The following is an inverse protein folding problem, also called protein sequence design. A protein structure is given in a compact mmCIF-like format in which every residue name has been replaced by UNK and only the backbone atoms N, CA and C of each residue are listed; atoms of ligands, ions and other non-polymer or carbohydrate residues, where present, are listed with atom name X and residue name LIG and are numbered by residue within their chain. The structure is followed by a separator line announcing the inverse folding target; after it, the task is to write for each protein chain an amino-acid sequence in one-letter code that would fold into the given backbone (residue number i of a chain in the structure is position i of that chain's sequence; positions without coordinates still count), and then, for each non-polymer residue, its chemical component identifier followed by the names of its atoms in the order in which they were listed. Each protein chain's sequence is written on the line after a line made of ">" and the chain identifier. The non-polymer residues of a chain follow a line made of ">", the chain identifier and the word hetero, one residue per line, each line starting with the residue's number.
data_IF_450825597035
#
_entry.id   IF_450825597035
#
_cell.length_a   1.000
_cell.length_b   1.000
_cell.length_c   1.000
_cell.angle_alpha   90.00
_cell.angle_beta   90.00
_cell.angle_gamma   90.00
#
_symmetry.space_group_name_H-M   'P 1'
#
loop_
_entity.id
_entity.type
_entity.pdbx_description
1 polymer ?
#
# COMPACT_ATOMS: atom_id res chain seq x y z
N UNK A 1 -14.40 -53.27 -18.72
CA UNK A 1 -13.67 -52.56 -17.83
C UNK A 1 -13.93 -51.09 -17.38
N UNK A 2 -14.86 -51.27 -16.43
CA UNK A 2 -16.02 -50.38 -16.06
C UNK A 2 -15.21 -49.26 -14.75
N UNK A 3 -14.68 -48.46 -15.47
CA UNK A 3 -14.12 -47.11 -14.66
C UNK A 3 -15.08 -46.65 -13.77
N UNK A 4 -15.17 -47.15 -12.00
CA UNK A 4 -16.14 -46.31 -11.03
C UNK A 4 -15.83 -44.99 -11.20
N UNK A 5 -15.97 -43.88 -11.34
CA UNK A 5 -15.97 -42.83 -10.90
C UNK A 5 -16.24 -42.99 -9.30
N UNK A 6 -15.45 -42.69 -8.46
CA UNK A 6 -15.84 -42.04 -7.08
C UNK A 6 -15.60 -40.80 -7.14
N UNK A 7 -16.89 -40.31 -6.55
CA UNK A 7 -17.20 -38.92 -6.08
C UNK A 7 -16.73 -38.44 -5.31
N UNK A 8 -15.50 -37.26 -5.42
CA UNK A 8 -14.79 -36.79 -4.80
C UNK A 8 -16.18 -35.96 -3.50
N UNK A 9 -16.19 -36.18 -2.31
CA UNK A 9 -17.01 -35.61 -1.44
C UNK A 9 -16.14 -34.17 -1.15
N UNK A 10 -16.59 -33.07 -1.82
CA UNK A 10 -16.19 -31.52 -1.59
C UNK A 10 -16.95 -31.74 -0.04
N UNK A 11 -15.91 -31.62 1.13
CA UNK A 11 -16.29 -31.19 2.46
C UNK A 11 -16.85 -29.99 2.44
N UNK A 12 -18.44 -30.04 3.32
CA UNK A 12 -18.90 -28.96 3.09
C UNK A 12 -18.45 -28.31 4.35
N UNK A 13 -17.69 -26.87 4.62
CA UNK A 13 -17.45 -26.34 5.31
C UNK A 13 -18.02 -26.19 6.79
N UNK A 14 -18.42 -27.14 8.08
CA UNK A 14 -19.40 -26.56 8.80
C UNK A 14 -19.07 -25.29 9.53
N UNK A 15 -19.79 -24.62 9.41
CA UNK A 15 -20.20 -22.98 9.63
C UNK A 15 -21.08 -23.06 10.58
N UNK A 16 -21.21 -23.11 11.96
CA UNK A 16 -22.27 -22.92 13.20
C UNK A 16 -22.22 -21.37 13.41
N UNK A 17 -22.91 -21.16 14.32
CA UNK A 17 -23.03 -19.73 15.03
C UNK A 17 -22.10 -19.44 15.99
N UNK A 18 -21.98 -18.50 16.26
CA UNK A 18 -20.71 -17.64 17.35
C UNK A 18 -21.48 -17.39 18.58
N UNK A 19 -20.88 -17.12 19.88
CA UNK A 19 -21.93 -16.58 21.29
C UNK A 19 -21.72 -15.50 20.39
N UNK A 20 -22.73 -14.18 20.91
CA UNK A 20 -23.15 -12.77 21.07
C UNK A 20 -21.55 -12.03 21.89
N UNK A 21 -21.39 -11.19 21.05
CA UNK A 21 -20.42 -10.07 21.85
C UNK A 21 -20.90 -8.71 21.70
N UNK A 22 -21.05 -8.24 22.90
CA UNK A 22 -21.47 -6.89 22.87
C UNK A 22 -20.21 -5.93 23.06
N UNK A 23 -20.36 -4.98 21.54
CA UNK A 23 -19.07 -4.28 21.39
C UNK A 23 -19.50 -2.29 21.77
N UNK A 24 -18.46 -1.60 21.37
CA UNK A 24 -19.14 -0.22 21.78
C UNK A 24 -20.42 0.46 20.29
N UNK A 25 -20.16 -0.70 19.76
CA UNK A 25 -21.12 -0.40 18.10
C UNK A 25 -22.44 -1.24 18.43
N UNK A 26 -22.73 -1.89 19.42
CA UNK A 26 -23.54 -2.81 19.04
C UNK A 26 -23.73 -4.35 19.74
N UNK A 27 -24.03 -5.07 19.51
CA UNK A 27 -23.85 -6.79 19.89
C UNK A 27 -24.16 -7.32 18.27
N UNK A 28 -23.30 -8.32 18.41
CA UNK A 28 -22.38 -8.76 16.96
C UNK A 28 -22.50 -9.96 17.20
N UNK A 29 -22.94 -10.76 16.35
CA UNK A 29 -23.11 -12.74 16.00
C UNK A 29 -21.74 -12.74 14.87
N UNK A 30 -21.13 -13.95 15.21
CA UNK A 30 -20.03 -14.25 14.10
C UNK A 30 -20.53 -15.82 13.75
N UNK A 31 -19.49 -16.12 13.47
CA UNK A 31 -19.52 -17.52 12.73
C UNK A 31 -18.37 -18.12 13.03
N UNK A 32 -18.22 -19.82 13.37
CA UNK A 32 -17.03 -20.73 13.85
C UNK A 32 -16.63 -21.56 12.45
N UNK A 33 -15.18 -21.44 12.40
CA UNK A 33 -14.84 -22.00 11.25
C UNK A 33 -14.26 -23.67 12.06
N UNK A 34 -14.99 -24.52 12.43
CA UNK A 34 -14.49 -25.77 13.43
C UNK A 34 -13.21 -26.27 12.58
N UNK A 35 -12.80 -26.06 11.61
CA UNK A 35 -12.09 -27.06 11.01
C UNK A 35 -10.66 -26.49 11.38
N UNK A 36 -10.74 -25.10 11.06
CA UNK A 36 -8.99 -24.24 11.60
C UNK A 36 -9.76 -23.49 12.97
N UNK A 37 -10.65 -23.83 13.96
CA UNK A 37 -10.72 -23.36 15.22
C UNK A 37 -10.57 -22.56 15.46
N UNK A 38 -11.53 -21.23 14.36
CA UNK A 38 -11.40 -19.83 14.30
C UNK A 38 -12.69 -19.75 14.29
N UNK A 39 -12.96 -18.74 15.36
CA UNK A 39 -14.09 -17.58 15.06
C UNK A 39 -13.84 -16.34 14.26
N UNK A 40 -15.31 -16.07 13.28
CA UNK A 40 -14.99 -14.68 12.37
C UNK A 40 -16.55 -13.90 13.03
N UNK A 41 -15.68 -12.78 13.26
CA UNK A 41 -16.74 -11.48 13.30
C UNK A 41 -16.34 -10.92 11.85
N UNK A 42 -17.37 -11.00 10.91
CA UNK A 42 -17.14 -10.35 9.51
C UNK A 42 -17.94 -9.12 9.22
N UNK A 43 -17.73 -8.16 8.83
CA UNK A 43 -19.09 -7.15 8.17
C UNK A 43 -19.06 -6.36 9.40
N UNK A 44 -18.09 -6.04 10.12
CA UNK A 44 -18.59 -5.04 11.23
C UNK A 44 -18.13 -3.67 11.22
N UNK A 45 -19.87 -3.00 11.29
CA UNK A 45 -19.44 -1.77 10.77
C UNK A 45 -18.43 -1.15 11.96
N UNK A 46 -16.98 0.01 11.65
CA UNK A 46 -16.61 0.98 12.39
C UNK A 46 -16.71 2.39 12.19
N UNK A 47 -17.64 2.74 11.22
CA UNK A 47 -17.82 3.97 10.68
C UNK A 47 -19.30 3.81 9.87
N UNK A 48 -20.01 5.30 10.48
CA UNK A 48 -21.29 5.31 9.54
C UNK A 48 -21.35 5.04 7.69
N UNK A 49 -21.92 4.30 7.08
CA UNK A 49 -22.04 4.51 5.47
C UNK A 49 -21.31 5.76 5.06
N UNK A 50 -20.36 6.06 4.17
CA UNK A 50 -20.11 7.50 3.73
C UNK A 50 -20.99 7.63 2.13
N UNK A 51 -22.57 7.72 2.49
CA UNK A 51 -23.64 7.48 0.77
C UNK A 51 -23.93 8.80 1.04
N UNK A 52 -24.44 9.33 0.33
CA UNK A 52 -24.93 10.10 -0.15
C UNK A 52 -24.91 11.70 0.75
N UNK A 53 -25.44 12.14 1.88
CA UNK A 53 -24.56 13.36 2.08
C UNK A 53 -23.68 13.47 3.13
N UNK A 54 -22.85 11.96 3.50
CA UNK A 54 -22.28 11.48 3.79
C UNK A 54 -20.65 11.30 3.02
N UNK A 55 -21.11 11.07 1.79
CA UNK A 55 -19.75 11.03 0.88
C UNK A 55 -19.09 12.24 0.97
N UNK A 56 -17.79 12.01 0.74
CA UNK A 56 -16.47 12.95 1.25
C UNK A 56 -16.91 13.58 2.39
N UNK A 57 -17.06 13.23 3.36
CA UNK A 57 -16.95 13.77 4.55
C UNK A 57 -16.39 12.60 5.42
N UNK A 58 -15.80 13.11 6.90
CA UNK A 58 -14.93 12.12 7.70
C UNK A 58 -15.78 10.90 8.29
N UNK A 59 -14.97 10.14 8.74
CA UNK A 59 -15.55 8.93 9.62
C UNK A 59 -16.25 9.44 10.54
N UNK A 60 -17.15 8.88 10.79
CA UNK A 60 -17.95 9.25 12.80
C UNK A 60 -18.15 7.50 12.43
N UNK A 61 -18.02 7.38 14.02
CA UNK A 61 -18.48 6.11 14.25
C UNK A 61 -19.35 5.33 14.38
N UNK A 62 -20.17 3.98 14.14
CA UNK A 62 -21.05 3.24 13.98
C UNK A 62 -21.22 3.38 15.46
N UNK A 63 -22.35 4.23 15.85
CA UNK A 63 -23.12 3.39 17.21
C UNK A 63 -24.69 3.02 16.61
N UNK A 64 -24.64 1.85 16.27
CA UNK A 64 -25.90 0.92 16.19
C UNK A 64 -26.72 1.34 16.63
N UNK A 65 -28.14 1.37 15.79
CA UNK A 65 -29.68 2.12 16.61
C UNK A 65 -30.19 0.89 16.86
N UNK A 66 -29.39 -0.21 15.97
CA UNK A 66 -30.01 -1.95 16.37
C UNK A 66 -28.94 -2.82 17.17
N UNK A 67 -30.02 -3.20 18.42
CA UNK A 67 -28.77 -3.83 18.88
C UNK A 67 -28.36 -4.71 18.72
N UNK A 68 -28.59 -5.82 17.39
CA UNK A 68 -27.76 -6.69 16.52
C UNK A 68 -27.28 -6.62 14.95
N UNK A 69 -25.87 -7.05 14.98
CA UNK A 69 -25.58 -6.87 13.82
C UNK A 69 -25.13 -8.57 13.65
N UNK A 70 -25.47 -8.87 12.20
CA UNK A 70 -24.80 -10.11 11.52
C UNK A 70 -23.57 -10.16 11.42
N UNK A 71 -22.64 -10.42 11.95
CA UNK A 71 -21.36 -9.94 11.51
C UNK A 71 -20.76 -11.53 10.70
N UNK A 72 -21.03 -12.57 9.92
CA UNK A 72 -21.19 -13.59 9.58
C UNK A 72 -20.93 -13.89 7.85
N UNK A 73 -20.81 -12.04 7.55
CA UNK A 73 -20.37 -12.17 6.02
C UNK A 73 -19.03 -11.43 5.65
N UNK A 74 -18.68 -11.52 4.68
CA UNK A 74 -17.56 -10.53 4.81
C UNK A 74 -18.14 -9.43 4.02
N UNK A 75 -17.92 -8.19 4.24
CA UNK A 75 -18.21 -6.93 3.49
C UNK A 75 -17.68 -6.88 2.27
N UNK A 76 -18.45 -5.73 1.53
CA UNK A 76 -17.77 -5.28 0.49
C UNK A 76 -16.60 -4.52 0.82
N UNK A 77 -15.45 -4.73 -0.50
CA UNK A 77 -14.54 -3.49 -0.66
C UNK A 77 -14.66 -2.43 -0.52
N UNK A 78 -14.28 -1.12 0.03
CA UNK A 78 -14.41 -0.12 -0.43
C UNK A 78 -13.28 -0.04 -2.38
N UNK A 79 -13.55 0.93 -3.37
CA UNK A 79 -13.07 0.93 -4.54
C UNK A 79 -11.93 1.74 -4.44
N UNK A 80 -10.67 1.02 -4.61
CA UNK A 80 -9.48 1.49 -4.85
C UNK A 80 -8.97 1.40 -5.90
N UNK A 81 -10.15 1.82 -7.20
CA UNK A 81 -10.12 2.61 -8.33
C UNK A 81 -8.03 2.21 -9.81
N UNK A 82 -7.80 1.10 -8.85
CA UNK A 82 -6.71 0.25 -9.66
C UNK A 82 -7.32 -0.49 -10.91
N UNK A 83 -8.18 -1.09 -11.22
CA UNK A 83 -9.15 -1.36 -12.17
C UNK A 83 -10.19 -0.96 -11.93
N UNK A 84 -10.86 -1.51 -13.74
CA UNK A 84 -11.90 -0.92 -13.89
C UNK A 84 -13.15 -1.88 -13.70
N UNK A 85 -13.12 -3.06 -13.56
CA UNK A 85 -13.61 -3.84 -13.90
C UNK A 85 -13.96 -4.91 -12.60
N UNK A 86 -14.37 -4.57 -11.56
CA UNK A 86 -15.04 -5.06 -10.31
C UNK A 86 -15.94 -4.23 -9.32
N UNK A 87 -17.27 -3.99 -10.29
CA UNK A 87 -18.28 -3.41 -9.75
C UNK A 87 -18.79 -4.48 -8.51
N UNK A 88 -18.97 -5.43 -8.38
CA UNK A 88 -19.50 -6.60 -8.10
C UNK A 88 -19.20 -6.05 -6.44
N UNK A 89 -17.89 -6.34 -6.33
CA UNK A 89 -17.23 -6.87 -5.22
C UNK A 89 -17.03 -5.73 -4.29
N UNK A 90 -17.48 -4.51 -5.09
CA UNK A 90 -17.03 -3.21 -4.55
C UNK A 90 -18.19 -2.11 -3.81
N UNK A 91 -17.88 -1.39 -3.08
CA UNK A 91 -19.12 -0.88 -2.72
C UNK A 91 -18.63 0.61 -1.64
N UNK A 92 -19.53 1.96 -2.36
CA UNK A 92 -18.67 2.99 -0.98
C UNK A 92 -19.59 2.66 0.35
N UNK A 93 -20.39 1.77 0.45
CA UNK A 93 -20.33 1.42 1.85
C UNK A 93 -19.64 0.36 2.03
N UNK A 94 -18.79 0.66 2.62
CA UNK A 94 -17.76 -0.31 2.85
C UNK A 94 -16.28 -0.23 3.98
N UNK A 95 -16.76 0.73 4.99
CA UNK A 95 -16.47 1.06 6.58
C UNK A 95 -16.27 0.21 7.33
N UNK A 96 -16.19 -1.12 6.97
CA UNK A 96 -16.36 -1.87 7.64
C UNK A 96 -14.80 -3.17 7.71
N UNK A 97 -14.98 -3.52 8.99
CA UNK A 97 -13.66 -4.80 9.71
C UNK A 97 -14.04 -5.92 9.83
N UNK A 98 -13.19 -6.77 9.77
CA UNK A 98 -13.48 -8.32 10.42
C UNK A 98 -12.35 -8.79 11.20
N UNK A 99 -12.89 -9.59 12.10
CA UNK A 99 -11.74 -9.96 13.03
C UNK A 99 -11.86 -11.74 13.08
N UNK A 100 -11.05 -12.41 12.99
CA UNK A 100 -10.45 -13.52 13.08
C UNK A 100 -9.62 -14.03 14.43
N UNK A 101 -10.36 -15.33 15.23
CA UNK A 101 -9.83 -14.72 16.63
C UNK A 101 -10.00 -16.52 17.10
N UNK A 102 -8.51 -16.96 17.38
CA UNK A 102 -8.87 -18.02 17.77
C UNK A 102 -9.90 -18.71 18.96
N UNK A 103 -9.88 -19.96 18.22
CA UNK A 103 -11.23 -20.60 19.25
C UNK A 103 -10.84 -21.06 20.33
N UNK A 104 -10.90 -20.77 21.68
CA UNK A 104 -10.33 -20.98 22.84
C UNK A 104 -11.32 -22.22 23.63
N UNK A 105 -10.84 -23.37 23.25
CA UNK A 105 -11.43 -24.30 23.87
C UNK A 105 -11.53 -24.22 25.63
N UNK A 106 -12.44 -24.02 26.19
CA UNK A 106 -12.87 -23.84 27.35
C UNK A 106 -12.23 -25.29 28.52
N UNK A 107 -11.04 -24.87 29.20
CA UNK A 107 -10.63 -25.49 29.78
C UNK A 107 -9.08 -25.08 29.87
N UNK A 108 -8.31 -24.31 28.99
CA UNK A 108 -7.07 -23.80 29.56
C UNK A 108 -6.89 -22.63 29.46
N UNK A 109 -6.71 -21.74 30.61
CA UNK A 109 -6.14 -20.47 30.32
C UNK A 109 -5.43 -20.57 29.68
N UNK A 110 -5.34 -19.75 28.13
CA UNK A 110 -4.54 -19.34 28.07
C UNK A 110 -3.67 -18.13 28.40
N UNK A 111 -2.22 -18.99 29.14
CA UNK A 111 -1.13 -17.84 29.47
C UNK A 111 -0.28 -17.51 28.51
N UNK A 112 -0.71 -17.36 27.36
CA UNK A 112 0.04 -16.35 26.50
C UNK A 112 -0.63 -15.52 25.72
N UNK A 113 -0.69 -14.13 25.57
CA UNK A 113 -0.67 -12.90 25.06
C UNK A 113 -1.25 -13.10 23.83
N UNK A 114 -2.85 -12.87 23.53
CA UNK A 114 -3.01 -13.24 22.23
C UNK A 114 -2.99 -11.45 21.24
N UNK A 115 -1.94 -11.60 20.40
CA UNK A 115 -2.11 -10.67 19.52
C UNK A 115 -2.34 -10.02 18.45
N UNK A 116 -3.08 -9.08 18.29
CA UNK A 116 -3.96 -8.44 16.89
C UNK A 116 -2.66 -8.21 15.45
N UNK A 117 -3.03 -8.65 14.33
CA UNK A 117 -2.58 -8.13 13.54
C UNK A 117 -3.40 -7.69 12.40
N UNK A 118 -3.37 -6.23 12.06
CA UNK A 118 -4.76 -5.78 11.25
C UNK A 118 -3.83 -5.03 10.18
N UNK A 119 -4.53 -5.99 8.66
CA UNK A 119 -4.64 -6.08 7.47
C UNK A 119 -5.25 -4.50 6.71
N UNK A 120 -4.74 -3.42 6.68
CA UNK A 120 -5.34 -2.16 5.80
C UNK A 120 -5.16 -2.81 4.21
N UNK A 121 -6.05 -3.03 3.85
CA UNK A 121 -6.35 -3.30 2.62
C UNK A 121 -7.89 -3.26 1.22
N UNK A 122 -8.20 -2.90 0.62
CA UNK A 122 -9.18 -3.30 -0.36
C UNK A 122 -8.82 -4.10 -1.54
N UNK A 123 -7.60 -4.75 -1.51
CA UNK A 123 -7.15 -5.86 -2.74
C UNK A 123 -7.89 -7.05 -2.49
N UNK A 124 -7.36 -7.98 -3.31
CA UNK A 124 -8.12 -9.34 -3.21
C UNK A 124 -7.46 -10.19 -2.18
N UNK A 125 -7.93 -11.24 -1.56
CA UNK A 125 -7.54 -12.28 -0.25
C UNK A 125 -8.78 -13.86 -0.45
N UNK A 126 -7.85 -14.54 -0.17
CA UNK A 126 -8.95 -15.47 0.43
C UNK A 126 -8.82 -16.21 1.75
N UNK A 127 -10.25 -16.30 2.20
CA UNK A 127 -10.77 -16.74 3.38
C UNK A 127 -10.26 -17.55 4.32
N UNK A 128 -9.71 -18.86 3.36
CA UNK A 128 -8.89 -20.26 4.02
C UNK A 128 -7.38 -19.34 4.12
N UNK A 129 -6.98 -18.89 3.59
CA UNK A 129 -5.56 -18.46 3.58
C UNK A 129 -5.66 -17.31 5.02
N UNK A 130 -5.78 -16.51 5.50
CA UNK A 130 -6.31 -15.78 6.64
C UNK A 130 -6.92 -16.46 7.87
N UNK A 131 -7.52 -17.37 7.58
CA UNK A 131 -7.92 -18.66 8.97
C UNK A 131 -6.98 -19.26 8.99
N UNK A 132 -5.44 -19.51 8.01
CA UNK A 132 -4.98 -20.20 8.15
C UNK A 132 -3.67 -19.93 9.42
N UNK A 133 -3.86 -18.56 9.06
CA UNK A 133 -2.64 -17.63 9.21
C UNK A 133 -3.20 -17.46 11.01
N UNK A 134 -4.24 -17.35 11.38
CA UNK A 134 -4.70 -17.08 12.84
C UNK A 134 -4.26 -18.65 13.18
N UNK A 135 -3.16 -18.07 14.60
CA UNK A 135 -3.15 -19.02 15.32
C UNK A 135 -3.49 -18.95 16.74
N UNK A 136 -2.95 -19.60 17.89
CA UNK A 136 -3.29 -19.38 19.05
C UNK A 136 -2.93 -18.32 19.86
N UNK A 137 -2.41 -17.72 19.23
CA UNK A 137 -1.26 -16.63 19.83
C UNK A 137 -1.25 -15.36 18.89
N UNK A 138 -2.34 -15.86 17.81
CA UNK A 138 -2.44 -14.67 17.17
C UNK A 138 -3.67 -14.10 16.22
N UNK A 139 -4.64 -13.16 16.63
CA UNK A 139 -5.81 -13.17 15.74
C UNK A 139 -5.37 -12.22 14.28
N UNK A 140 -5.99 -12.43 13.62
CA UNK A 140 -6.07 -11.62 12.09
C UNK A 140 -7.22 -10.39 11.98
N UNK A 141 -7.44 -9.43 11.64
CA UNK A 141 -8.54 -8.59 11.31
C UNK A 141 -8.17 -7.76 9.81
N UNK A 142 -9.12 -7.52 9.16
CA UNK A 142 -8.70 -6.84 7.76
C UNK A 142 -9.20 -5.43 7.85
N UNK A 143 -9.36 -4.62 7.29
CA UNK A 143 -9.95 -3.38 7.13
C UNK A 143 -10.09 -2.90 6.12
N UNK A 144 -11.37 -2.18 5.33
CA UNK A 144 -11.83 -1.73 4.49
C UNK A 144 -11.68 -0.18 4.62
N UNK A 145 -11.05 0.65 3.78
CA UNK A 145 -11.44 2.07 4.08
C UNK A 145 -11.77 2.99 2.49
N UNK A 146 -11.72 4.08 2.56
CA UNK A 146 -11.67 4.98 1.26
C UNK A 146 -10.72 5.22 0.70
N UNK A 147 -10.32 5.21 -0.85
CA UNK A 147 -9.39 5.34 -1.63
C UNK A 147 -9.84 6.09 -2.48
N UNK A 148 -8.88 6.83 -3.03
CA UNK A 148 -8.80 7.36 -4.71
C UNK A 148 -9.90 8.95 -4.36
N UNK A 149 -10.42 9.39 -5.65
CA UNK A 149 -11.41 10.37 -5.52
C UNK A 149 -12.65 10.37 -4.22
N UNK A 150 -12.79 9.06 -3.57
CA UNK A 150 -13.68 8.94 -2.41
C UNK A 150 -12.94 8.82 -1.06
N UNK A 151 -11.66 9.06 -1.43
CA UNK A 151 -11.01 8.56 -0.35
C UNK A 151 -10.37 10.34 0.00
N UNK A 152 -10.10 11.05 -0.84
CA UNK A 152 -10.07 12.23 -0.42
C UNK A 152 -10.58 13.37 -1.49
N UNK A 153 -10.70 14.59 -0.71
CA UNK A 153 -11.10 15.51 -1.41
C UNK A 153 -10.61 16.85 -0.68
N UNK A 154 -10.34 18.07 -1.70
CA UNK A 154 -9.67 19.49 -1.61
C UNK A 154 -8.85 19.32 -0.70
N UNK A 155 -8.42 19.44 0.25
CA UNK A 155 -7.12 19.43 1.04
C UNK A 155 -6.93 18.05 1.93
N UNK A 156 -8.35 17.98 2.22
CA UNK A 156 -8.45 16.74 3.40
C UNK A 156 -8.60 15.19 2.82
N UNK A 157 -7.49 14.46 3.43
CA UNK A 157 -7.76 12.57 3.33
C UNK A 157 -8.74 12.18 4.20
N UNK A 158 -9.61 12.04 3.30
CA UNK A 158 -10.97 10.93 4.18
C UNK A 158 -10.40 9.71 4.58
N UNK A 159 -9.62 9.10 3.84
CA UNK A 159 -9.15 7.99 4.10
C UNK A 159 -8.34 7.70 4.98
N UNK A 160 -7.69 8.79 5.56
CA UNK A 160 -6.69 8.90 6.85
C UNK A 160 -7.56 8.67 7.94
N UNK A 161 -8.51 9.46 8.34
CA UNK A 161 -9.90 9.66 8.73
C UNK A 161 -10.45 8.15 9.18
N UNK A 162 -10.48 7.62 8.07
CA UNK A 162 -11.49 5.64 8.20
C UNK A 162 -10.18 4.83 8.65
N UNK A 163 -8.90 5.05 8.28
CA UNK A 163 -8.02 4.31 9.25
C UNK A 163 -7.92 4.53 10.53
N UNK A 164 -7.63 6.10 10.98
CA UNK A 164 -7.81 6.50 12.30
C UNK A 164 -9.01 6.11 12.84
N UNK A 165 -9.97 6.01 12.61
CA UNK A 165 -11.86 5.66 12.95
C UNK A 165 -11.17 4.10 13.12
N UNK A 166 -11.16 3.14 12.71
CA UNK A 166 -10.81 1.67 12.79
C UNK A 166 -10.05 1.39 13.26
N UNK A 167 -8.55 1.97 13.46
CA UNK A 167 -8.00 1.77 14.71
C UNK A 167 -8.41 2.36 16.22
N UNK A 168 -9.18 3.05 16.35
CA UNK A 168 -10.17 3.29 17.91
C UNK A 168 -11.08 2.78 18.04
N UNK A 169 -11.88 2.03 17.21
CA UNK A 169 -12.69 1.34 17.08
C UNK A 169 -12.28 0.11 17.78
N UNK A 170 -10.75 -0.37 17.12
CA UNK A 170 -10.26 -1.66 17.95
C UNK A 170 -9.72 -1.16 18.97
N UNK A 171 -9.07 -0.20 19.27
CA UNK A 171 -8.32 0.07 20.89
C UNK A 171 -9.71 -0.03 21.44
N UNK A 172 -10.69 0.56 21.24
CA UNK A 172 -11.75 0.59 22.12
C UNK A 172 -12.50 -0.97 22.79
N UNK A 173 -12.36 -2.10 21.63
CA UNK A 173 -13.18 -3.35 21.81
C UNK A 173 -12.15 -4.06 21.98
N UNK A 174 -11.05 -3.95 22.53
CA UNK A 174 -9.87 -5.08 22.86
C UNK A 174 -10.20 -5.54 23.76
N UNK A 175 -9.99 -5.15 24.90
CA UNK A 175 -10.62 -6.05 26.06
C UNK A 175 -11.67 -6.91 25.70
N UNK A 176 -12.99 -6.82 24.96
CA UNK A 176 -13.69 -7.46 24.73
C UNK A 176 -13.25 -9.07 23.58
N UNK A 177 -12.25 -8.58 22.97
CA UNK A 177 -11.83 -9.83 21.75
C UNK A 177 -10.72 -10.42 22.49
N UNK A 178 -10.08 -9.86 23.58
CA UNK A 178 -9.08 -10.54 24.68
C UNK A 178 -7.81 -10.20 23.89
N UNK A 179 -7.30 -9.32 22.92
CA UNK A 179 -6.18 -9.16 22.36
C UNK A 179 -5.76 -8.35 22.82
N UNK A 180 -4.57 -7.66 22.69
CA UNK A 180 -3.53 -7.04 23.83
C UNK A 180 -2.70 -6.00 23.37
N UNK A 181 -2.13 -5.74 21.83
CA UNK A 181 -1.00 -5.41 21.43
C UNK A 181 -2.08 -5.28 19.63
N UNK A 182 -1.85 -4.32 19.41
CA UNK A 182 -1.80 -3.74 17.76
C UNK A 182 -0.77 -3.98 16.93
N UNK A 183 -0.85 -4.58 16.07
CA UNK A 183 0.27 -4.95 14.74
C UNK A 183 -0.23 -4.31 13.35
N UNK A 184 0.10 -2.63 12.59
CA UNK A 184 -0.42 -2.29 11.63
C UNK A 184 -0.02 -2.83 10.43
N UNK A 185 -0.68 -3.48 9.66
CA UNK A 185 0.26 -4.03 8.13
C UNK A 185 -0.55 -3.19 6.65
N UNK A 186 0.18 -3.00 5.89
CA UNK A 186 -0.67 -2.53 4.76
C UNK A 186 0.52 -2.10 3.40
N UNK A 187 0.14 -2.18 2.28
CA UNK A 187 1.07 -2.37 1.51
C UNK A 187 1.02 -0.83 -0.20
N UNK A 188 2.02 -0.23 -0.21
CA UNK A 188 1.61 0.21 -1.45
C UNK A 188 0.93 2.06 -0.78
N UNK A 189 0.16 2.38 -1.48
CA UNK A 189 -0.55 3.52 -1.51
C UNK A 189 -1.31 3.36 0.11
N UNK A 190 -1.86 2.02 0.38
CA UNK A 190 -2.49 2.03 1.73
C UNK A 190 -1.64 1.54 2.86
N UNK A 191 -0.22 1.12 2.60
CA UNK A 191 0.75 1.68 3.50
C UNK A 191 1.16 2.97 3.52
N UNK A 192 1.27 4.15 2.75
CA UNK A 192 1.45 5.39 2.45
C UNK A 192 0.03 6.04 3.52
N UNK A 193 -1.05 5.91 2.96
CA UNK A 193 -1.92 6.21 4.11
C UNK A 193 -1.81 5.91 5.11
N UNK A 194 -1.71 4.94 5.39
CA UNK A 194 -1.78 4.44 7.37
C UNK A 194 -0.60 4.81 7.90
N UNK A 195 0.77 4.99 7.36
CA UNK A 195 1.55 6.16 7.96
C UNK A 195 1.65 7.55 7.62
N UNK A 196 0.74 7.91 6.91
CA UNK A 196 0.09 9.60 7.37
C UNK A 196 -0.93 9.31 8.44
N UNK A 197 -1.91 8.41 8.50
CA UNK A 197 -3.28 8.43 9.86
C UNK A 197 -2.13 8.53 11.09
N UNK A 198 -1.29 7.78 10.75
CA UNK A 198 0.20 7.67 12.37
C UNK A 198 0.65 8.65 12.39
N UNK A 199 0.95 9.78 11.65
CA UNK A 199 1.52 10.71 11.64
C UNK A 199 1.14 11.85 12.27
N UNK A 200 -0.45 11.95 11.87
CA UNK A 200 -1.43 13.47 11.78
C UNK A 200 -2.01 13.25 13.45
N UNK A 201 -1.98 11.83 14.00
CA UNK A 201 -2.93 11.74 15.32
C UNK A 201 -2.19 10.84 16.32
N UNK A 202 -1.98 11.21 17.49
CA UNK A 202 -1.48 9.86 18.05
C UNK A 202 -2.85 9.04 18.13
N UNK A 203 -2.08 8.03 18.14
CA UNK A 203 -3.62 6.41 18.14
C UNK A 203 -2.61 5.43 18.78
N UNK A 204 -3.28 4.95 19.37
CA UNK A 204 -2.53 3.32 20.45
C UNK A 204 -2.48 2.15 19.47
N UNK A 205 -1.15 2.20 18.94
CA UNK A 205 -0.67 0.91 18.50
C UNK A 205 0.59 0.43 18.67
N UNK A 206 0.49 -0.53 18.65
CA UNK A 206 2.50 -1.79 19.32
C UNK A 206 3.32 -1.64 18.02
N UNK A 207 2.82 -1.89 16.77
CA UNK A 207 3.82 -1.49 15.62
C UNK A 207 3.19 -1.55 14.71
N UNK A 208 3.88 -1.40 13.78
CA UNK A 208 3.45 -0.92 11.91
C UNK A 208 4.67 -1.63 11.14
N UNK A 209 4.01 -2.44 9.92
CA UNK A 209 4.47 -2.72 9.01
C UNK A 209 4.11 -1.95 7.51
N UNK A 210 4.94 -1.29 7.79
CA UNK A 210 4.82 -0.57 6.18
C UNK A 210 5.51 -0.95 4.94
N UNK A 211 5.04 -2.26 3.49
CA UNK A 211 5.80 -2.00 2.58
C UNK A 211 4.95 -1.47 1.55
N UNK A 212 6.36 -0.82 0.41
CA UNK A 212 6.37 -0.03 -0.42
C UNK A 212 5.21 1.13 -0.21
N UNK A 213 5.55 1.63 0.79
CA UNK A 213 4.59 3.08 1.29
C UNK A 213 4.91 3.82 2.63
N UNK A 214 5.48 4.80 2.64
CA UNK A 214 5.58 5.70 4.10
C UNK A 214 5.34 6.82 3.53
N UNK A 215 5.42 8.13 4.73
CA UNK A 215 4.81 9.33 5.02
C UNK A 215 6.14 10.14 4.14
N UNK A 216 7.01 9.38 3.28
CA UNK A 216 7.94 10.53 2.59
C UNK A 216 7.63 9.61 1.07
N UNK A 217 6.71 9.23 0.75
CA UNK A 217 6.26 8.76 -0.63
C UNK A 217 5.74 9.77 -1.10
N UNK A 218 5.65 10.13 -2.54
CA UNK A 218 5.75 11.51 -3.29
C UNK A 218 4.23 11.93 -3.05
N UNK A 219 3.19 10.41 -3.82
CA UNK A 219 2.06 10.83 -4.14
C UNK A 219 0.95 11.25 -3.02
N UNK A 220 1.36 10.87 -1.88
CA UNK A 220 0.64 11.55 -0.45
C UNK A 220 1.06 12.95 -0.12
N UNK A 221 2.41 13.57 -0.81
CA UNK A 221 2.87 14.66 -0.16
C UNK A 221 1.59 16.07 -1.06
N UNK A 222 1.45 16.63 -0.09
CA UNK A 222 0.51 18.42 -0.53
C UNK A 222 1.07 18.53 -1.97
N UNK A 223 2.52 18.91 -1.75
CA UNK A 223 3.05 19.80 -3.03
C UNK A 223 3.18 19.14 -4.23
N UNK A 224 3.34 18.11 -3.99
CA UNK A 224 2.95 17.35 -5.44
C UNK A 224 1.95 16.55 -6.08
N UNK A 225 0.65 16.60 -5.25
CA UNK A 225 -0.48 16.19 -5.63
C UNK A 225 -1.21 16.79 -7.28
N UNK A 226 -1.63 15.70 -8.13
CA UNK A 226 -1.10 15.68 -9.51
C UNK A 226 -2.81 16.89 -9.87
N UNK A 227 -2.67 17.68 -9.90
CA UNK A 227 -3.39 19.00 -10.23
C UNK A 227 -4.54 18.87 -11.51
N UNK A 228 -3.20 18.76 -12.55
CA UNK A 228 -3.95 18.22 -14.12
C UNK A 228 -4.53 16.75 -14.08
N UNK A 229 -4.69 15.78 -13.20
CA UNK A 229 -5.36 14.55 -12.90
C UNK A 229 -6.91 14.92 -12.15
N UNK A 230 -6.66 15.48 -11.22
CA UNK A 230 -7.44 15.94 -10.61
C UNK A 230 -8.81 16.51 -11.18
N UNK A 231 -8.24 17.54 -12.08
CA UNK A 231 -8.87 18.35 -13.14
C UNK A 231 -9.31 17.98 -14.53
N UNK A 232 -9.19 17.01 -14.63
CA UNK A 232 -9.49 16.34 -15.91
C UNK A 232 -10.32 15.17 -15.73
N UNK A 233 -10.33 14.63 -14.20
CA UNK A 233 -11.53 13.88 -13.63
C UNK A 233 -12.80 14.51 -13.30
N UNK A 234 -12.54 16.01 -12.57
CA UNK A 234 -13.83 16.64 -12.69
C UNK A 234 -13.92 17.32 -13.36
N UNK A 235 -13.53 17.70 -14.46
CA UNK A 235 -13.97 18.02 -16.16
C UNK A 235 -15.12 16.55 -16.91
N UNK A 236 -14.38 15.65 -16.74
CA UNK A 236 -15.14 14.47 -17.41
C UNK A 236 -16.55 14.08 -16.52
N UNK A 237 -16.48 14.67 -15.35
CA UNK A 237 -17.68 14.23 -14.55
C UNK A 237 -18.98 15.55 -14.74
N UNK A 238 -18.60 16.36 -15.17
CA UNK A 238 -19.15 18.08 -15.07
C UNK A 238 -19.13 18.53 -13.86
N UNK A 239 -17.79 18.34 -13.01
CA UNK A 239 -18.10 18.63 -11.66
C UNK A 239 -17.00 19.75 -11.57
N UNK A 240 -16.10 19.90 -12.44
CA UNK A 240 -15.49 21.35 -11.91
C UNK A 240 -16.29 22.69 -11.89
N UNK A 241 -16.33 23.36 -10.26
CA UNK A 241 -16.69 23.87 -10.29
C UNK A 241 -15.99 25.20 -9.88
N UNK A 242 -16.25 26.57 -9.67
CA UNK A 242 -15.30 28.03 -9.26
C UNK A 242 -14.92 27.49 -7.57
N UNK A 243 -16.22 26.71 -7.11
CA UNK A 243 -15.87 26.86 -5.54
C UNK A 243 -15.81 25.11 -4.72
N UNK A 244 -14.81 24.91 -3.86
CA UNK A 244 -14.88 23.60 -3.63
C UNK A 244 -16.57 22.92 -3.24
N UNK A 245 -17.39 23.78 -2.41
CA UNK A 245 -18.27 23.24 -1.74
C UNK A 245 -19.86 22.86 -3.01
N UNK A 246 -19.31 23.86 -4.21
CA UNK A 246 -20.32 23.40 -5.45
C UNK A 246 -19.16 22.06 -5.99
N UNK A 247 -18.35 21.95 -6.00
CA UNK A 247 -17.60 20.90 -6.67
C UNK A 247 -17.95 19.27 -5.43
N UNK A 248 -18.18 19.33 -4.19
CA UNK A 248 -18.22 18.64 -3.24
C UNK A 248 -19.36 18.14 -3.87
N UNK A 249 -20.87 18.96 -3.71
CA UNK A 249 -22.24 19.31 -3.97
C UNK A 249 -22.53 18.14 -5.37
N UNK A 250 -21.77 18.85 -6.44
CA UNK A 250 -21.83 17.54 -7.65
C UNK A 250 -21.61 16.34 -7.33
N UNK A 251 -19.99 15.70 -6.70
CA UNK A 251 -19.68 14.91 -6.74
C UNK A 251 -20.88 13.96 -5.31
N UNK A 252 -21.18 14.40 -4.94
CA UNK A 252 -22.24 13.99 -3.97
C UNK A 252 -23.54 13.36 -5.07
N UNK A 253 -23.92 13.97 -5.35
CA UNK A 253 -25.03 13.35 -6.55
C UNK A 253 -24.46 12.45 -7.24
N UNK A 254 -23.47 12.54 -7.90
CA UNK A 254 -23.29 11.88 -9.23
C UNK A 254 -22.82 9.94 -8.60
N UNK A 255 -23.41 9.65 -9.71
CA UNK A 255 -23.63 8.01 -9.54
C UNK A 255 -21.87 7.50 -9.29
N UNK A 256 -21.74 6.79 -8.96
CA UNK A 256 -20.66 5.58 -8.46
C UNK A 256 -19.95 5.22 -9.84
N UNK A 257 -20.65 4.62 -10.59
CA UNK A 257 -20.38 4.48 -12.03
C UNK A 257 -19.51 5.15 -12.73
N UNK A 258 -20.35 6.53 -12.80
CA UNK A 258 -19.73 7.45 -13.20
C UNK A 258 -18.26 7.79 -12.89
N UNK A 259 -18.22 8.01 -11.58
CA UNK A 259 -17.12 8.31 -10.67
C UNK A 259 -16.14 7.25 -11.54
N UNK A 260 -16.38 6.12 -11.17
CA UNK A 260 -15.41 4.80 -11.25
C UNK A 260 -14.95 4.69 -12.59
N UNK A 261 -15.81 5.14 -13.28
CA UNK A 261 -15.31 5.14 -14.93
C UNK A 261 -14.67 6.55 -15.56
N UNK A 262 -14.95 7.65 -14.90
CA UNK A 262 -13.70 8.98 -14.99
C UNK A 262 -12.55 9.23 -14.44
N UNK A 263 -12.70 7.86 -13.71
CA UNK A 263 -11.24 7.37 -12.81
C UNK A 263 -10.36 7.11 -14.34
N UNK A 264 -9.07 7.65 -14.31
CA UNK A 264 -8.16 7.25 -15.76
C UNK A 264 -7.34 5.98 -15.05
N UNK A 265 -7.57 5.12 -15.82
CA UNK A 265 -7.12 3.52 -15.30
C UNK A 265 -5.19 4.24 -15.62
N UNK A 266 -4.76 3.68 -14.37
CA UNK A 266 -3.30 3.79 -14.21
C UNK A 266 -2.93 2.00 -14.39
N UNK A 267 -2.75 1.61 -15.47
CA UNK A 267 -2.37 0.18 -15.47
C UNK A 267 -0.63 0.25 -15.46
N UNK A 268 -0.33 0.19 -14.89
CA UNK A 268 0.98 0.04 -14.74
C UNK A 268 1.74 -1.00 -15.66
N UNK A 269 0.52 -2.58 -16.06
CA UNK A 269 0.68 -3.57 -16.69
C UNK A 269 0.92 -3.44 -18.43
N UNK A 270 1.56 -2.10 -18.47
CA UNK A 270 2.14 -2.15 -20.00
C UNK A 270 3.37 -1.96 -19.79
N UNK A 271 3.74 -3.18 -19.56
CA UNK A 271 5.56 -3.40 -20.66
C UNK A 271 4.85 -3.16 -22.24
N UNK A 272 5.12 -1.63 -22.42
CA UNK A 272 4.64 -1.16 -23.72
C UNK A 272 5.63 -1.36 -24.94
N UNK A 273 5.44 -2.95 -25.28
CA UNK A 273 6.69 -3.71 -26.51
C UNK A 273 7.23 -2.35 -27.60
N UNK A 274 5.91 -1.39 -27.67
CA UNK A 274 5.89 -0.04 -28.26
C UNK A 274 6.87 1.12 -28.13
N UNK A 275 7.57 1.13 -26.65
CA UNK A 275 7.82 2.16 -26.18
C UNK A 275 9.22 2.27 -26.83
N UNK A 276 9.10 3.70 -27.55
CA UNK A 276 10.52 3.98 -29.13
C UNK A 276 11.34 5.11 -27.86
N UNK A 277 12.45 5.33 -28.16
CA UNK A 277 13.28 6.53 -28.13
C UNK A 277 12.77 7.59 -27.87
N UNK A 278 11.79 7.98 -28.91
CA UNK A 278 10.71 8.92 -28.91
C UNK A 278 10.27 9.51 -27.66
N UNK A 279 9.83 8.46 -26.81
CA UNK A 279 8.93 8.03 -25.57
C UNK A 279 9.98 8.56 -24.34
N UNK A 280 10.83 7.91 -24.51
CA UNK A 280 12.03 7.96 -23.65
C UNK A 280 12.33 9.82 -23.81
N UNK A 281 12.74 10.61 -24.51
CA UNK A 281 13.26 11.88 -24.66
C UNK A 281 11.57 12.56 -24.31
N UNK A 282 10.66 12.15 -24.47
CA UNK A 282 9.74 12.72 -23.91
C UNK A 282 9.54 12.89 -22.72
N UNK A 283 10.01 11.49 -21.91
CA UNK A 283 9.57 11.32 -20.65
C UNK A 283 10.90 12.41 -20.05
N UNK A 284 11.98 12.07 -20.62
CA UNK A 284 13.05 13.22 -19.96
C UNK A 284 12.81 14.60 -19.88
N UNK A 285 12.03 14.84 -21.23
CA UNK A 285 11.93 16.26 -21.05
C UNK A 285 11.20 16.96 -19.83
N UNK A 286 10.13 15.63 -19.63
CA UNK A 286 8.83 16.33 -18.99
C UNK A 286 9.64 16.06 -17.29
N UNK A 287 10.59 15.21 -17.32
CA UNK A 287 10.98 14.58 -15.85
C UNK A 287 12.26 15.75 -15.71
N UNK A 288 12.64 15.98 -16.61
CA UNK A 288 13.78 17.16 -16.15
C UNK A 288 13.49 18.49 -16.71
N UNK A 289 12.66 19.14 -16.54
CA UNK A 289 12.03 20.35 -17.15
C UNK A 289 12.78 21.91 -17.48
N UNK A 290 12.70 22.71 -18.39
CA UNK A 290 13.84 23.70 -18.48
C UNK A 290 13.52 24.56 -17.57
N UNK A 291 11.89 24.31 -17.32
CA UNK A 291 11.56 25.65 -16.49
C UNK A 291 11.64 25.58 -14.77
N UNK A 292 12.44 24.40 -14.57
CA UNK A 292 12.61 23.97 -13.13
C UNK A 292 14.10 23.48 -12.67
N UNK A 293 14.81 23.46 -14.50
CA UNK A 293 16.66 23.00 -13.85
C UNK A 293 16.60 24.12 -14.94
N UNK A 294 18.41 24.67 -14.58
CA UNK A 294 19.04 25.37 -14.56
C UNK A 294 20.06 25.13 -16.18
N UNK A 295 20.57 23.76 -15.56
CA UNK A 295 21.34 23.19 -16.51
C UNK A 295 20.95 21.63 -16.90
N UNK A 296 19.71 21.93 -17.32
CA UNK A 296 19.13 20.31 -18.12
C UNK A 296 20.06 19.87 -18.97
N UNK A 297 20.34 20.28 -19.57
CA UNK A 297 21.47 19.26 -20.98
C UNK A 297 22.06 18.58 -20.40
N UNK A 298 22.86 19.05 -19.21
CA UNK A 298 23.64 18.44 -18.73
C UNK A 298 23.35 17.29 -17.79
N UNK A 299 21.74 17.72 -17.09
CA UNK A 299 21.54 16.69 -16.18
C UNK A 299 20.75 15.39 -16.73
N UNK A 300 20.36 15.79 -17.98
CA UNK A 300 19.52 14.57 -18.85
C UNK A 300 20.95 13.76 -19.46
N UNK A 301 22.01 14.19 -19.94
CA UNK A 301 23.14 13.62 -20.04
C UNK A 301 23.55 12.57 -19.08
N UNK A 302 23.71 13.02 -17.75
CA UNK A 302 23.97 12.62 -16.41
C UNK A 302 23.21 11.28 -15.49
N UNK A 303 22.21 11.66 -16.31
CA UNK A 303 20.88 11.17 -15.93
C UNK A 303 20.92 9.53 -16.79
N UNK A 304 21.23 10.24 -18.26
CA UNK A 304 21.72 8.75 -19.17
C UNK A 304 22.17 7.84 -18.92
N UNK A 305 23.84 8.50 -18.16
CA UNK A 305 24.96 7.78 -17.84
C UNK A 305 24.53 6.84 -16.56
N UNK A 306 24.00 7.57 -15.83
CA UNK A 306 23.36 6.74 -14.36
C UNK A 306 22.61 5.33 -14.64
N UNK A 307 21.67 5.69 -15.69
CA UNK A 307 20.83 4.75 -15.60
C UNK A 307 20.87 3.71 -16.43
N UNK A 308 21.52 4.09 -18.15
CA UNK A 308 21.47 3.12 -19.22
C UNK A 308 23.17 2.79 -19.41
N UNK A 309 23.84 2.84 -18.51
CA UNK A 309 25.57 2.30 -18.47
C UNK A 309 25.87 2.05 -19.95
N UNK A 310 26.60 3.07 -20.10
CA UNK A 310 27.72 2.79 -21.60
C UNK A 310 26.92 2.54 -23.18
N UNK A 311 26.10 1.71 -23.04
CA UNK A 311 25.52 1.63 -24.17
C UNK A 311 24.22 3.24 -24.55
N UNK A 312 24.93 3.69 -25.15
CA UNK A 312 24.34 5.25 -25.53
C UNK A 312 23.83 5.03 -27.07
N UNK A 313 23.91 3.76 -27.59
CA UNK A 313 23.46 3.24 -28.62
C UNK A 313 22.25 1.86 -28.70
N UNK A 314 21.82 1.35 -27.72
CA UNK A 314 20.89 0.13 -27.51
C UNK A 314 19.76 0.60 -27.91
N UNK A 315 19.16 -0.06 -28.92
CA UNK A 315 17.77 0.04 -30.26
C UNK A 315 16.54 -0.55 -29.42
N UNK A 316 17.18 -1.24 -27.34
CA UNK A 316 16.03 -1.74 -26.80
C UNK A 316 15.46 -1.00 -25.88
N UNK A 317 13.92 -0.96 -26.43
CA UNK A 317 13.10 -0.65 -26.16
C UNK A 317 12.59 -0.48 -24.34
N UNK A 318 12.91 -1.98 -24.34
CA UNK A 318 12.95 -2.72 -22.56
C UNK A 318 14.05 -2.17 -21.78
N UNK A 319 15.16 -1.85 -22.03
CA UNK A 319 16.13 -1.06 -21.22
C UNK A 319 15.35 0.48 -21.35
N UNK A 320 15.58 0.98 -21.91
CA UNK A 320 14.67 2.44 -21.87
C UNK A 320 13.41 2.82 -21.12
N UNK A 321 12.54 1.69 -21.25
CA UNK A 321 11.39 1.25 -20.18
C UNK A 321 11.77 0.97 -19.13
N UNK A 322 12.64 0.03 -18.72
CA UNK A 322 13.17 -0.10 -17.30
C UNK A 322 13.84 0.63 -16.79
N UNK A 323 14.81 1.76 -17.66
CA UNK A 323 15.45 3.02 -16.51
C UNK A 323 14.54 4.07 -16.61
N UNK A 324 13.30 4.47 -17.38
CA UNK A 324 12.33 4.77 -16.94
C UNK A 324 11.57 5.18 -15.28
N UNK A 325 11.30 3.60 -15.26
CA UNK A 325 10.95 3.13 -14.13
C UNK A 325 11.78 3.05 -12.97
N UNK A 326 12.93 2.88 -13.28
CA UNK A 326 13.74 2.73 -12.13
C UNK A 326 14.33 4.45 -12.03
N UNK A 327 14.26 5.38 -12.31
CA UNK A 327 14.40 6.45 -12.25
C UNK A 327 13.19 6.90 -11.89
N UNK A 328 11.99 7.22 -11.70
CA UNK A 328 10.63 7.05 -10.66
C UNK A 328 10.63 6.48 -9.57
N UNK A 329 11.04 5.08 -9.66
CA UNK A 329 11.28 4.51 -8.06
C UNK A 329 12.13 5.05 -7.35
N UNK A 330 13.74 5.55 -7.52
CA UNK A 330 14.38 6.32 -7.11
C UNK A 330 14.31 7.83 -6.75
N UNK A 331 13.39 8.40 -7.39
CA UNK A 331 13.12 9.53 -6.71
C UNK A 331 12.05 9.72 -5.92
N UNK A 332 11.09 8.55 -6.18
CA UNK A 332 9.70 9.03 -5.75
C UNK A 332 9.78 8.18 -4.58
N UNK A 333 10.48 7.56 -4.37
CA UNK A 333 10.27 6.56 -3.24
C UNK A 333 11.38 6.07 -2.76
N UNK A 334 12.60 5.21 -3.32
CA UNK A 334 13.94 4.59 -2.74
C UNK A 334 14.75 5.60 -1.83
N UNK A 335 14.93 7.02 -2.79
CA UNK A 335 15.65 8.16 -2.13
C UNK A 335 15.07 8.90 -0.97
N UNK A 336 13.85 9.22 -1.36
CA UNK A 336 12.32 9.46 0.46
C UNK A 336 12.71 8.82 1.52
N UNK A 337 12.77 7.60 0.96
CA UNK A 337 12.78 6.75 1.98
C UNK A 337 13.44 6.10 2.74
N UNK A 338 15.20 6.13 1.50
CA UNK A 338 16.10 6.25 2.42
C UNK A 338 16.37 7.43 3.68
N UNK A 339 16.27 8.63 3.01
CA UNK A 339 15.85 9.93 3.73
C UNK A 339 15.40 9.62 5.39
N UNK A 340 14.24 9.25 5.19
CA UNK A 340 13.62 9.04 6.30
C UNK A 340 14.04 7.88 7.23
N UNK A 341 14.34 7.19 6.90
CA UNK A 341 15.12 5.83 7.54
C UNK A 341 16.56 6.54 8.25
N UNK A 342 16.84 7.40 7.55
CA UNK A 342 18.20 8.02 8.61
C UNK A 342 17.49 9.11 9.56
N UNK A 343 16.12 9.74 9.34
CA UNK A 343 15.48 10.50 10.60
C UNK A 343 15.18 9.33 11.79
N UNK A 344 15.00 7.96 11.79
CA UNK A 344 14.65 7.37 12.34
C UNK A 344 15.68 6.77 13.21
N UNK A 345 17.08 6.89 12.91
CA UNK A 345 18.18 7.10 14.07
C UNK A 345 18.71 7.96 14.90
N UNK A 346 18.68 7.22 16.11
CA UNK A 346 18.63 6.60 16.92
C UNK A 346 17.23 6.50 17.68
N UNK A 347 15.83 6.52 17.17
CA UNK A 347 14.81 6.53 17.75
C UNK A 347 14.70 5.38 19.04
N UNK A 348 14.45 5.27 20.11
CA UNK A 348 14.23 4.24 20.86
C UNK A 348 13.06 3.21 20.86
N UNK A 349 12.48 3.52 19.45
CA UNK A 349 11.81 2.47 18.86
C UNK A 349 12.69 1.61 17.89
N UNK A 350 13.11 -0.12 18.27
CA UNK A 350 13.38 -0.47 17.04
C UNK A 350 12.88 -0.49 15.29
N UNK A 351 13.96 -0.38 14.27
CA UNK A 351 13.55 -0.31 13.02
C UNK A 351 14.14 -1.25 12.22
N UNK A 352 13.06 -1.87 11.29
CA UNK A 352 13.65 -3.41 10.27
C UNK A 352 13.36 -2.96 8.79
N UNK A 353 14.56 -3.19 8.28
CA UNK A 353 14.67 -2.74 6.71
C UNK A 353 14.29 -4.44 5.89
N UNK A 354 13.67 -4.22 4.91
CA UNK A 354 13.31 -5.59 4.08
C UNK A 354 13.65 -4.94 2.24
N UNK A 355 14.49 -5.47 2.04
CA UNK A 355 14.03 -5.39 0.34
C UNK A 355 13.23 -6.48 -0.08
N UNK A 356 12.52 -6.58 -1.45
CA UNK A 356 12.41 -8.31 -1.80
C UNK A 356 12.03 -7.63 -3.32
N UNK A 357 12.13 -8.84 -3.88
CA UNK A 357 11.72 -8.80 -5.65
C UNK A 357 10.49 -9.33 -5.96
N UNK A 358 9.32 -9.41 -5.05
CA UNK A 358 7.88 -9.95 -5.63
C UNK A 358 7.14 -8.51 -5.90
N UNK A 359 6.20 -8.26 -6.51
CA UNK A 359 5.63 -7.08 -7.01
C UNK A 359 4.11 -7.33 -6.18
N UNK A 360 3.65 -6.72 -5.36
CA UNK A 360 2.40 -6.56 -4.38
C UNK A 360 2.27 -8.49 -3.45
N UNK A 361 3.50 -8.15 -2.84
CA UNK A 361 3.68 -9.45 -1.75
C UNK A 361 2.37 -9.96 -0.65
N UNK A 362 1.82 -9.00 -0.17
CA UNK A 362 0.89 -8.89 0.23
C UNK A 362 -0.26 -9.28 -0.21
N UNK A 363 -0.74 -8.48 -1.58
CA UNK A 363 -1.99 -9.41 -1.89
C UNK A 363 -2.15 -10.58 -2.65
N UNK A 364 -0.49 -10.70 -3.29
CA UNK A 364 -0.37 -12.14 -3.79
C UNK A 364 -0.58 -13.11 -2.79
N UNK A 365 0.35 -13.46 -1.81
CA UNK A 365 0.41 -13.94 -0.67
C UNK A 365 -0.81 -14.22 0.41
N UNK A 366 -1.94 -13.60 -0.33
CA UNK A 366 -3.06 -13.66 0.23
C UNK A 366 -4.03 -14.43 -0.33
N UNK A 367 -3.90 -14.60 -2.21
CA UNK A 367 -4.41 -15.41 -3.07
C UNK A 367 -4.30 -16.98 -3.07
N UNK A 368 -5.36 -17.81 -2.92
CA UNK A 368 -4.81 -18.90 -3.50
C UNK A 368 -4.17 -19.39 -4.43
N UNK A 369 -4.11 -18.45 -5.16
CA UNK A 369 -3.61 -18.94 -6.90
C UNK A 369 -2.16 -17.94 -6.81
N UNK A 370 -1.77 -18.42 -5.79
CA UNK A 370 -0.10 -17.58 -5.78
C UNK A 370 0.35 -18.73 -5.97
N UNK A 371 1.32 -18.68 -7.66
CA UNK A 371 2.11 -19.76 -8.31
C UNK A 371 2.62 -20.56 -7.21
N UNK A 372 2.68 -21.50 -7.12
CA UNK A 372 4.04 -22.93 -6.64
C UNK A 372 4.99 -21.54 -6.50
N UNK A 373 5.68 -21.42 -7.24
CA UNK A 373 6.81 -20.65 -7.36
C UNK A 373 7.32 -19.60 -6.18
N UNK A 374 6.25 -18.87 -5.64
CA UNK A 374 5.91 -17.97 -4.93
C UNK A 374 5.78 -18.29 -3.50
N UNK A 375 5.23 -19.79 -3.07
CA UNK A 375 4.63 -20.37 -1.80
C UNK A 375 6.33 -20.25 -0.96
N UNK A 376 7.45 -20.04 -1.23
CA UNK A 376 8.66 -20.32 -0.50
C UNK A 376 8.43 -18.71 0.22
N UNK A 377 8.95 -17.61 -0.77
CA UNK A 377 8.61 -16.15 -0.23
C UNK A 377 7.39 -15.60 0.25
N UNK A 378 6.29 -16.32 0.07
CA UNK A 378 5.16 -16.11 0.99
C UNK A 378 5.23 -16.26 2.14
N UNK A 379 5.75 -17.50 2.31
CA UNK A 379 5.52 -18.16 3.81
C UNK A 379 6.54 -17.84 4.85
N UNK A 380 8.02 -17.62 4.34
CA UNK A 380 8.92 -16.78 4.99
C UNK A 380 8.66 -15.42 5.44
N UNK A 381 7.83 -14.35 4.38
CA UNK A 381 7.51 -13.05 4.42
C UNK A 381 6.49 -12.88 5.70
N UNK A 382 5.76 -14.10 5.56
CA UNK A 382 4.39 -13.90 6.52
C UNK A 382 4.71 -14.20 7.73
N UNK A 383 5.93 -15.29 8.26
CA UNK A 383 6.31 -15.63 9.37
C UNK A 383 6.88 -14.40 9.62
N UNK A 384 7.85 -13.77 9.09
CA UNK A 384 8.47 -12.50 9.42
C UNK A 384 7.62 -11.43 10.40
N UNK A 385 6.46 -11.52 9.58
CA UNK A 385 5.07 -10.45 10.33
C UNK A 385 4.54 -10.68 11.35
N UNK A 386 4.08 -12.21 11.42
CA UNK A 386 3.63 -12.38 12.19
C UNK A 386 4.92 -12.86 13.26
N UNK A 387 5.81 -13.15 13.32
CA UNK A 387 6.86 -12.93 14.30
C UNK A 387 6.98 -11.86 14.97
N UNK A 388 7.20 -10.66 14.42
CA UNK A 388 6.48 -9.40 14.34
C UNK A 388 5.54 -8.94 14.86
N UNK A 389 4.68 -9.06 14.79
CA UNK A 389 3.46 -8.94 15.42
C UNK A 389 3.25 -9.67 16.64
N UNK A 390 3.84 -10.76 17.67
CA UNK A 390 3.85 -11.80 18.69
C UNK A 390 5.49 -10.89 19.47
N UNK A 391 6.34 -11.02 18.99
CA UNK A 391 7.30 -10.92 19.62
C UNK A 391 8.22 -9.69 19.64
N UNK A 392 7.79 -8.49 18.39
CA UNK A 392 8.57 -7.95 18.29
C UNK A 392 9.34 -7.48 16.98
N UNK A 393 10.04 -9.15 17.30
CA UNK A 393 11.04 -9.08 16.39
C UNK A 393 11.34 -9.80 15.09
N UNK A 394 11.45 -9.30 13.82
CA UNK A 394 10.88 -10.52 12.84
C UNK A 394 11.54 -11.57 12.42
N UNK A 395 13.00 -11.69 12.72
CA UNK A 395 13.58 -12.87 13.09
C UNK A 395 14.01 -13.75 14.10
N UNK A 396 14.75 -15.42 14.11
CA UNK A 396 15.10 -15.29 15.69
C UNK A 396 16.76 -15.08 15.38
N UNK A 397 17.18 -14.59 16.78
CA UNK A 397 18.68 -14.44 17.36
C UNK A 397 18.78 -16.18 17.11
N UNK A 398 18.70 -16.57 16.10
CA UNK A 398 19.96 -17.94 15.92
C UNK A 398 20.91 -18.12 14.79
N UNK A 399 22.05 -18.48 15.01
CA UNK A 399 22.83 -18.96 13.61
C UNK A 399 22.28 -20.16 12.77
N UNK A 400 20.84 -19.66 12.07
CA UNK A 400 20.11 -20.59 11.11
C UNK A 400 20.71 -19.66 9.78
N UNK A 401 21.27 -20.72 8.97
CA UNK A 401 21.82 -19.96 7.15
C UNK A 401 20.15 -19.74 6.48
N UNK A 402 19.46 -20.63 6.73
CA UNK A 402 17.90 -20.82 6.30
C UNK A 402 17.06 -19.56 6.65
N UNK A 403 17.33 -19.10 7.71
CA UNK A 403 16.32 -18.10 8.90
C UNK A 403 17.66 -17.13 9.41
N UNK A 404 18.25 -16.35 8.77
CA UNK A 404 19.26 -15.47 8.82
C UNK A 404 18.84 -14.67 9.80
N UNK A 405 19.50 -13.92 11.11
CA UNK A 405 19.18 -12.83 12.12
C UNK A 405 19.13 -11.38 11.18
N UNK A 406 17.78 -10.58 11.97
CA UNK A 406 17.54 -9.29 10.85
C UNK A 406 17.64 -8.55 11.90
N UNK A 407 19.30 -7.92 11.67
CA UNK A 407 19.15 -6.72 12.82
C UNK A 407 18.46 -5.56 12.65
N UNK A 408 18.34 -4.54 14.16
CA UNK A 408 17.91 -3.85 13.83
C UNK A 408 18.46 -2.27 13.18
N UNK A 409 18.07 -1.57 12.77
CA UNK A 409 18.94 -0.54 11.77
C UNK A 409 19.34 0.16 13.17
N UNK A 410 20.80 0.53 12.55
CA UNK A 410 21.30 1.53 13.76
C UNK A 410 22.16 0.37 14.56
N UNK A 411 21.80 -0.73 14.89
CA UNK A 411 22.62 -1.47 15.49
C UNK A 411 24.11 -2.03 15.40
N UNK A 412 24.51 -1.97 14.15
CA UNK A 412 25.57 -2.55 13.33
C UNK A 412 26.10 -1.08 12.86
N UNK A 413 27.47 -1.12 12.73
CA UNK A 413 28.65 0.09 11.94
C UNK A 413 28.01 -0.07 9.76
N UNK A 414 27.37 -1.29 9.75
CA UNK A 414 27.27 -1.36 8.12
C UNK A 414 25.89 -0.97 7.79
N UNK A 415 24.74 -0.59 9.13
CA UNK A 415 23.55 -0.73 8.76
C UNK A 415 22.86 -1.74 7.81
N UNK A 416 23.18 -2.91 8.04
CA UNK A 416 22.41 -3.97 7.48
C UNK A 416 20.74 -4.49 7.26
N UNK A 417 20.75 -4.72 6.21
CA UNK A 417 19.20 -5.13 6.30
C UNK A 417 19.26 -6.60 5.85
N UNK A 418 17.62 -7.09 5.63
CA UNK A 418 17.53 -7.98 4.61
C UNK A 418 16.53 -8.06 3.30
N UNK A 419 17.29 -8.58 2.57
CA UNK A 419 16.82 -8.96 1.09
C UNK A 419 15.78 -10.05 1.05
N UNK A 420 15.08 -10.45 0.11
CA UNK A 420 14.23 -11.73 -0.32
C UNK A 420 13.94 -11.41 -1.29
N UNK A 421 14.43 -12.29 -2.20
CA UNK A 421 14.20 -12.41 -3.31
C UNK A 421 12.82 -13.55 -3.98
N UNK A 422 12.58 -13.45 -5.52
CA UNK A 422 11.61 -14.28 -5.44
C UNK A 422 10.91 -15.82 -5.13
N UNK A 423 12.96 -16.10 -5.27
CA UNK A 423 12.83 -18.08 -4.69
C UNK A 423 12.32 -17.90 -2.88
N UNK A 424 12.77 -16.31 -2.81
CA UNK A 424 12.55 -16.82 -0.73
C UNK A 424 13.87 -16.96 -0.24
N UNK A 425 14.86 -16.62 -0.85
CA UNK A 425 15.99 -16.61 -0.37
C UNK A 425 16.42 -15.79 0.32
N UNK A 426 17.28 -15.50 1.07
CA UNK A 426 17.44 -14.14 2.06
C UNK A 426 19.06 -13.67 1.98
N UNK A 427 19.24 -12.66 1.76
CA UNK A 427 20.32 -11.57 1.73
C UNK A 427 20.57 -11.05 3.14
N UNK A 428 21.91 -10.74 3.41
CA UNK A 428 22.42 -9.49 4.05
C UNK A 428 22.51 -8.39 2.91
N UNK A 429 22.13 -7.56 3.28
CA UNK A 429 22.45 -6.08 2.27
C UNK A 429 22.81 -4.72 3.26
N UNK A 430 23.45 -3.61 2.56
CA UNK A 430 24.27 -3.04 3.74
C UNK A 430 23.76 -1.79 2.32
N UNK A 431 24.43 -0.57 3.02
CA UNK A 431 24.35 1.08 2.05
C UNK A 431 22.79 0.75 1.34
N UNK A 432 21.83 1.05 1.94
CA UNK A 432 20.31 0.98 1.28
C UNK A 432 19.95 2.33 0.19
N UNK A 433 20.03 1.38 -1.21
CA UNK A 433 20.59 2.54 -2.09
C UNK A 433 21.08 3.87 -2.12
N UNK A 434 21.85 3.74 -1.56
CA UNK A 434 22.91 4.52 -1.61
C UNK A 434 23.78 5.49 -2.75
N UNK A 435 23.97 4.70 -3.78
CA UNK A 435 24.04 5.25 -5.32
C UNK A 435 23.16 6.21 -5.94
N UNK A 436 21.90 5.95 -5.59
CA UNK A 436 20.53 6.52 -6.51
C UNK A 436 20.88 8.09 -5.48
N UNK A 437 20.84 7.81 -4.13
CA UNK A 437 20.66 8.74 -3.05
C UNK A 437 21.88 9.99 -3.63
N UNK A 438 22.87 9.21 -3.87
CA UNK A 438 24.08 10.33 -3.81
C UNK A 438 23.82 11.14 -5.48
N UNK A 439 23.17 10.45 -6.34
CA UNK A 439 22.88 11.04 -7.66
C UNK A 439 21.69 12.14 -7.37
N UNK A 440 20.56 11.33 -6.39
CA UNK A 440 19.52 12.83 -6.35
C UNK A 440 19.88 13.68 -5.66
N UNK A 441 20.77 13.56 -4.22
CA UNK A 441 20.57 14.13 -3.29
C UNK A 441 22.05 15.24 -3.18
N UNK A 442 22.98 14.83 -4.19
CA UNK A 442 24.13 15.14 -3.98
C UNK A 442 24.41 16.09 -5.49
N UNK A 443 24.46 14.96 -6.29
CA UNK A 443 24.91 15.22 -7.57
C UNK A 443 24.39 16.45 -8.69
N UNK A 444 22.34 16.07 -8.56
CA UNK A 444 21.77 16.60 -9.14
C UNK A 444 21.73 18.00 -8.80
N UNK A 445 22.24 18.08 -6.98
CA UNK A 445 22.21 19.97 -7.13
C UNK A 445 23.23 20.48 -6.90
N UNK A 446 24.16 19.85 -6.66
CA UNK A 446 25.62 20.42 -7.49
C UNK A 446 25.97 20.67 -9.09
N UNK A 447 25.23 20.27 -10.12
CA UNK A 447 25.34 20.46 -11.16
C UNK A 447 24.44 21.70 -11.29
N UNK A 448 23.39 21.73 -10.70
CA UNK A 448 22.36 22.79 -10.64
C UNK A 448 23.00 24.07 -10.00
N UNK A 449 24.31 24.03 -9.28
CA UNK A 449 24.31 25.27 -8.79
C UNK A 449 26.29 25.68 -9.79
N UNK A 450 26.22 25.19 -11.10
CA UNK A 450 27.39 24.93 -11.60
C UNK A 450 27.07 26.58 -12.83
N UNK A 451 27.61 26.98 -12.81
CA UNK A 451 27.93 28.46 -13.45
C UNK A 451 28.45 27.40 -14.54
N UNK A 452 27.79 27.08 -15.96
CA UNK A 452 28.61 27.01 -16.93
C UNK A 452 29.30 28.10 -17.78
N UNK A 453 30.60 28.54 -17.96
CA UNK A 453 31.23 28.87 -18.39
C UNK A 453 31.43 28.79 -20.18
N UNK A 454 30.68 29.42 -20.65
CA UNK A 454 30.61 29.12 -22.42
C UNK A 454 29.60 28.49 -23.28
N UNK A 455 28.08 28.74 -22.84
CA UNK A 455 26.73 28.61 -23.60
C UNK A 455 27.24 29.43 -24.47
N UNK A 456 27.73 28.66 -25.59
CA UNK A 456 27.66 29.47 -27.28
C UNK A 456 25.85 30.33 -27.47
N UNK A 457 26.23 31.74 -27.31
CA UNK A 457 24.83 32.62 -27.73
C UNK A 457 24.31 31.59 -28.98
N UNK A 458 23.30 30.90 -29.17
CA UNK A 458 22.63 30.33 -30.23
C UNK A 458 22.35 32.36 -30.80
N UNK A 459 22.89 32.36 -31.97
CA UNK A 459 22.68 33.40 -33.20
C UNK A 459 21.46 32.95 -33.65
N UNK A 460 20.44 34.37 -32.74
CA UNK A 460 19.26 34.71 -33.39
C UNK A 460 19.49 34.99 -34.75
N UNK A 461 19.46 34.33 -35.95
CA UNK A 461 19.85 34.75 -37.10
C UNK A 461 18.06 34.99 -37.75
N UNK A 462 18.19 36.18 -37.32
CA UNK A 462 16.68 37.21 -37.98
C UNK A 462 17.74 37.39 -39.13
N UNK A 463 17.59 36.49 -40.13
CA UNK A 463 17.37 36.61 -41.72
C UNK A 463 16.22 36.42 -42.31
N UNK A 464 14.97 37.56 -42.65
CA UNK A 464 14.12 37.52 -43.83
C UNK A 464 14.40 36.93 -44.99
N UNK A 465 13.73 35.90 -45.62
CA UNK A 465 13.54 36.04 -47.16
C UNK A 465 12.71 34.96 -46.61
N UNK A 466 11.39 34.77 -47.49
CA UNK A 466 10.88 35.03 -48.53
C UNK A 466 10.82 33.72 -49.54
N UNK A 467 9.94 33.23 -49.75
CA UNK A 467 9.61 32.56 -50.83
C UNK A 467 9.36 31.03 -50.96
N UNK A 468 8.38 30.24 -51.05
CA UNK A 468 7.71 29.06 -51.54
C UNK A 468 8.40 28.18 -51.38
N UNK A 469 7.72 27.00 -50.85
CA UNK A 469 6.00 26.57 -51.83
C UNK A 469 5.16 25.86 -50.14
#
# INVERSE_FOLDING_TARGET
>A
MFLQILPVLLAVQQVLPAPEVTTTGGNIHGIIYEQQNVIGYLGIPYALPPLGDRRLEEAVESVSSVNRIEANTWPKKCFNFKTKLEMSTKSEDCLYLSILLPKVNGGTKNTEKLHLLVIFTNDDFEETTLLNFTTKNLAIAVVHFRQGPLGFFADKNLGVTDVQMAIQWLNKNQQIFGYSDLTLLAENDDAALLAYALAETEINFARAILLNGNTATRRFNPEYRRLKGTLRFLKALDCLKDKADETKACLKVTSIDRIVQAVPSSTDEDFQVTYKREDFDKFMDKFFRETEFKNVNLLKQLAYYHYLERDLISPDTYALWRATRKMLLDRDFLVPTRNLLSSLKPTTNPVYVLEYDAENPIAKCLQLRTHQFMAAFCSRVWNYFTRYAIHGEPAENKCDLKDPSWPKLGSKKRNYYLKVDAEGEVTWQSKFYQPAFAFWKTLIPMIENLKLQNTPKIATNNRSSKTEL
#
